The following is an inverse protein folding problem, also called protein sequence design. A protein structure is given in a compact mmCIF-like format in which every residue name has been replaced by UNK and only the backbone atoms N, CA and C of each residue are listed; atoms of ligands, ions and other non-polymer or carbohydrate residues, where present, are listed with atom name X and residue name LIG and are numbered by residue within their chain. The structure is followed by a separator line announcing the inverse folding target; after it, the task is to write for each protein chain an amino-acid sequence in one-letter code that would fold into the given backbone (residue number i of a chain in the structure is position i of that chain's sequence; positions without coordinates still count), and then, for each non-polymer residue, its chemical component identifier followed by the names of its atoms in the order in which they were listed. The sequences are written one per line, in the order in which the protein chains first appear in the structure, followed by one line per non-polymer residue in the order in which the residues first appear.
data_IF_630490269448
#
_entry.id   IF_630490269448
#
_cell.length_a   1.000
_cell.length_b   1.000
_cell.length_c   1.000
_cell.angle_alpha   90.00
_cell.angle_beta   90.00
_cell.angle_gamma   90.00
#
_symmetry.space_group_name_H-M   'P 1'
#
loop_
_entity.id
_entity.type
_entity.pdbx_description
1 polymer ?
#
# COMPACT_ATOMS: atom_id res chain seq x y z
N UNK A 1 26.34 20.72 -59.93
CA UNK A 1 26.93 21.22 -57.71
C UNK A 1 25.55 20.17 -57.74
N UNK A 2 25.95 19.07 -57.11
CA UNK A 2 25.01 18.23 -56.49
C UNK A 2 25.37 18.61 -55.02
N UNK A 3 24.25 19.09 -54.35
CA UNK A 3 23.99 19.04 -52.53
C UNK A 3 23.80 17.89 -51.96
N UNK A 4 24.86 17.74 -51.60
CA UNK A 4 24.83 16.33 -50.42
C UNK A 4 24.41 16.95 -48.92
N UNK A 5 22.98 16.36 -49.04
CA UNK A 5 22.00 16.73 -47.83
C UNK A 5 22.45 15.54 -46.98
N UNK A 6 23.44 15.75 -45.79
CA UNK A 6 23.56 14.71 -44.89
C UNK A 6 22.50 14.26 -44.17
N UNK A 7 22.21 13.03 -44.70
CA UNK A 7 21.36 12.20 -43.88
C UNK A 7 21.77 11.25 -42.76
N UNK A 8 21.80 11.81 -41.58
CA UNK A 8 22.46 11.20 -40.41
C UNK A 8 21.62 9.71 -40.15
N UNK A 9 22.89 8.93 -40.74
CA UNK A 9 22.64 7.23 -40.53
C UNK A 9 22.41 6.71 -39.06
N UNK A 10 20.60 6.48 -39.32
CA UNK A 10 20.25 5.97 -37.72
C UNK A 10 21.59 4.24 -37.53
N UNK A 11 21.94 4.25 -36.27
CA UNK A 11 22.52 2.88 -36.01
C UNK A 11 21.69 2.51 -35.39
N UNK A 12 20.43 1.31 -36.24
CA UNK A 12 20.17 0.06 -35.23
C UNK A 12 21.06 -0.83 -34.91
N UNK A 13 21.47 -1.32 -33.56
CA UNK A 13 22.12 -1.79 -32.53
C UNK A 13 20.94 -3.40 -32.79
N UNK A 14 22.09 -4.53 -32.95
CA UNK A 14 21.24 -5.75 -32.52
C UNK A 14 20.76 -6.43 -31.32
N UNK A 15 19.69 -5.22 -30.88
CA UNK A 15 18.53 -5.51 -29.48
C UNK A 15 17.69 -5.74 -29.87
N UNK A 16 17.02 -6.69 -29.04
CA UNK A 16 15.73 -7.25 -29.27
C UNK A 16 14.64 -6.18 -28.91
N UNK A 17 13.68 -5.86 -29.51
CA UNK A 17 13.01 -4.81 -29.35
C UNK A 17 11.88 -5.34 -28.25
N UNK A 18 11.88 -4.42 -27.03
CA UNK A 18 11.13 -5.00 -26.01
C UNK A 18 9.89 -4.16 -26.41
N UNK A 19 8.67 -4.79 -26.22
CA UNK A 19 7.43 -4.46 -26.35
C UNK A 19 6.91 -3.50 -25.50
N UNK A 20 7.29 -2.07 -25.56
CA UNK A 20 6.85 -1.11 -25.00
C UNK A 20 5.35 -1.00 -25.33
N UNK A 21 4.63 -1.02 -23.47
CA UNK A 21 3.30 -0.82 -23.32
C UNK A 21 3.15 0.53 -23.59
N UNK A 22 1.67 0.90 -24.06
CA UNK A 22 1.61 2.40 -24.35
C UNK A 22 1.21 3.37 -23.13
N UNK A 23 2.00 4.23 -23.04
CA UNK A 23 1.89 4.90 -21.60
C UNK A 23 -0.07 4.68 -21.30
N UNK A 24 -0.96 5.11 -21.71
CA UNK A 24 -2.22 5.62 -21.75
C UNK A 24 -2.46 3.94 -21.63
N UNK A 25 -2.54 3.01 -21.68
CA UNK A 25 -2.80 1.51 -21.10
C UNK A 25 -2.20 1.11 -19.29
N UNK A 26 -1.01 1.51 -19.32
CA UNK A 26 -0.01 1.41 -18.01
C UNK A 26 -1.07 2.52 -17.39
N UNK A 27 -1.56 3.56 -17.70
CA UNK A 27 -2.15 4.83 -16.54
C UNK A 27 -3.67 3.92 -16.02
N UNK A 28 -4.23 3.35 -17.01
CA UNK A 28 -5.92 2.89 -17.03
C UNK A 28 -5.32 1.47 -16.19
N UNK A 29 -4.84 0.90 -16.09
CA UNK A 29 -4.72 -0.66 -15.01
C UNK A 29 -4.45 0.07 -14.01
N UNK A 30 -3.48 1.29 -13.68
CA UNK A 30 -3.32 1.69 -12.53
C UNK A 30 -4.41 2.24 -11.51
N UNK A 31 -5.56 3.16 -12.55
CA UNK A 31 -7.00 3.65 -12.08
C UNK A 31 -7.12 2.52 -12.01
N UNK A 32 -7.85 1.60 -12.70
CA UNK A 32 -8.57 0.36 -12.09
C UNK A 32 -8.37 -0.38 -10.85
N UNK A 33 -7.39 -0.39 -10.61
CA UNK A 33 -6.32 -1.13 -9.33
C UNK A 33 -6.59 -0.19 -8.08
N UNK A 34 -6.73 1.27 -8.39
CA UNK A 34 -7.12 1.86 -7.48
C UNK A 34 -8.29 1.92 -6.78
N UNK A 35 -9.18 1.88 -7.96
CA UNK A 35 -10.68 1.69 -7.47
C UNK A 35 -10.89 0.83 -7.25
N UNK A 36 -10.53 -0.54 -7.59
CA UNK A 36 -11.02 -2.10 -6.86
C UNK A 36 -10.39 -1.67 -5.61
N UNK A 37 -8.90 -1.17 -4.97
CA UNK A 37 -8.93 -1.09 -4.27
C UNK A 37 -9.70 -0.02 -2.74
N UNK A 38 -9.89 1.09 -3.31
CA UNK A 38 -11.12 1.69 -2.42
C UNK A 38 -11.86 0.96 -2.11
N UNK A 39 -12.76 0.69 -2.81
CA UNK A 39 -14.00 0.21 -3.11
C UNK A 39 -13.75 -1.15 -2.73
N UNK A 40 -13.10 -2.40 -2.52
CA UNK A 40 -12.81 -3.23 -1.29
C UNK A 40 -12.64 -3.03 0.14
N UNK A 41 -11.86 -2.10 -0.30
CA UNK A 41 -11.27 -1.41 1.61
C UNK A 41 -12.56 -0.78 1.54
N UNK A 42 -13.67 0.06 1.74
CA UNK A 42 -15.00 0.75 2.14
C UNK A 42 -16.24 -0.45 2.35
N UNK A 43 -15.88 -1.71 1.80
CA UNK A 43 -17.22 -2.44 1.78
C UNK A 43 -16.46 -3.53 3.12
N UNK A 44 -15.49 -3.63 3.43
CA UNK A 44 -14.88 -4.22 4.46
C UNK A 44 -14.64 -3.98 5.86
N UNK A 45 -14.56 -1.77 5.84
CA UNK A 45 -14.66 -1.14 6.74
C UNK A 45 -16.23 -0.90 7.29
N UNK A 46 -16.78 -1.07 6.39
CA UNK A 46 -18.84 -1.06 6.79
C UNK A 46 -18.81 -2.18 6.73
N UNK A 47 -18.52 -3.70 6.87
CA UNK A 47 -18.54 -4.93 7.18
C UNK A 47 -18.63 -4.53 8.47
N UNK A 48 -17.29 -4.60 9.09
CA UNK A 48 -17.12 -4.76 10.26
C UNK A 48 -17.50 -3.79 11.11
N UNK A 49 -17.61 -2.62 11.52
CA UNK A 49 -18.81 -1.54 11.75
C UNK A 49 -20.11 -2.06 12.03
N UNK A 50 -20.81 -2.93 10.96
CA UNK A 50 -21.73 -3.10 10.93
C UNK A 50 -21.93 -4.31 12.10
N UNK A 51 -20.78 -5.33 12.22
CA UNK A 51 -20.43 -6.43 13.05
C UNK A 51 -20.53 -5.61 14.66
N UNK A 52 -19.68 -4.71 14.89
CA UNK A 52 -19.60 -3.96 15.97
C UNK A 52 -20.73 -3.35 16.36
N UNK A 53 -21.45 -2.94 15.67
CA UNK A 53 -23.01 -1.90 16.18
C UNK A 53 -23.66 -3.18 16.80
N UNK A 54 -23.63 -4.45 15.68
CA UNK A 54 -24.94 -5.61 15.99
C UNK A 54 -24.17 -6.18 16.97
N UNK A 55 -23.10 -6.15 17.92
CA UNK A 55 -22.67 -6.50 18.64
C UNK A 55 -22.43 -5.87 20.22
N UNK A 56 -23.64 -5.06 20.37
CA UNK A 56 -23.58 -3.84 20.73
C UNK A 56 -22.61 -2.87 21.25
N UNK A 57 -21.77 -2.95 20.69
CA UNK A 57 -20.59 -1.48 20.89
C UNK A 57 -20.94 -0.69 19.67
N UNK A 58 -20.78 0.50 20.40
CA UNK A 58 -21.46 1.85 20.44
C UNK A 58 -20.06 2.37 18.94
N UNK A 59 -20.44 2.81 18.32
CA UNK A 59 -19.87 3.32 16.59
C UNK A 59 -20.29 4.56 16.61
N UNK A 60 -20.79 5.59 17.55
CA UNK A 60 -21.03 6.88 16.84
C UNK A 60 -19.96 7.31 18.13
N UNK A 61 -19.13 7.35 18.74
CA UNK A 61 -18.63 7.75 19.91
C UNK A 61 -17.35 7.76 19.33
N UNK A 62 -16.56 9.61 19.72
CA UNK A 62 -15.48 10.47 18.97
C UNK A 62 -14.10 8.76 19.43
N UNK A 63 -14.20 8.55 20.02
CA UNK A 63 -12.81 7.08 20.01
C UNK A 63 -13.18 6.34 19.02
N UNK A 64 -14.28 5.64 19.06
CA UNK A 64 -14.27 4.55 17.94
C UNK A 64 -14.01 4.95 16.74
N UNK A 65 -14.22 6.23 16.59
CA UNK A 65 -14.75 7.09 15.01
C UNK A 65 -12.94 7.47 14.44
N UNK A 66 -12.50 7.57 15.79
CA UNK A 66 -10.75 7.80 15.82
C UNK A 66 -10.10 6.62 15.65
N UNK A 67 -10.41 5.76 16.25
CA UNK A 67 -10.39 4.23 16.20
C UNK A 67 -10.11 3.58 14.57
N UNK A 68 -10.99 4.03 14.26
CA UNK A 68 -11.69 3.62 12.55
C UNK A 68 -11.43 4.43 11.99
N UNK A 69 -10.45 5.65 12.21
CA UNK A 69 -9.36 6.35 10.82
C UNK A 69 -8.73 5.51 10.61
N UNK A 70 -7.56 5.35 11.71
CA UNK A 70 -6.20 4.69 11.11
C UNK A 70 -6.30 3.07 10.65
N UNK A 71 -7.62 2.35 11.39
CA UNK A 71 -7.90 1.11 10.79
C UNK A 71 -8.38 1.01 9.29
N UNK A 72 -9.46 2.07 8.77
CA UNK A 72 -9.36 2.25 7.59
C UNK A 72 -7.65 2.61 6.92
N UNK A 73 -7.19 3.29 6.77
CA UNK A 73 -5.97 3.52 6.51
C UNK A 73 -4.78 2.31 6.75
N UNK A 74 -4.68 1.34 7.52
CA UNK A 74 -4.04 0.34 7.46
C UNK A 74 -4.61 -0.99 6.32
N UNK A 75 -6.23 -0.97 6.63
CA UNK A 75 -6.75 -1.92 5.48
C UNK A 75 -6.70 -1.32 3.99
N UNK A 76 -6.24 -0.05 4.01
CA UNK A 76 -6.14 0.27 2.18
C UNK A 76 -4.80 0.04 2.46
N UNK A 77 -3.90 -0.16 3.25
CA UNK A 77 -2.60 -0.15 2.84
C UNK A 77 -2.85 -1.47 2.63
N UNK A 78 -3.03 -2.81 3.21
CA UNK A 78 -3.49 -4.40 3.04
C UNK A 78 -3.61 -4.62 1.38
N UNK A 79 -4.77 -3.64 1.52
CA UNK A 79 -5.17 -4.35 -0.34
C UNK A 79 -4.39 -3.21 -1.09
N UNK A 80 -4.27 -2.33 -1.06
CA UNK A 80 -2.91 -2.01 -1.62
C UNK A 80 -2.09 -3.22 -1.93
N UNK A 81 -1.41 -3.21 -1.09
CA UNK A 81 -0.22 -4.06 -1.18
C UNK A 81 -0.37 -5.51 -2.74
N UNK A 82 -1.32 -6.08 -1.73
CA UNK A 82 -2.45 -7.06 -2.24
C UNK A 82 -2.67 -7.37 -3.52
N UNK A 83 -2.70 -6.13 -4.36
CA UNK A 83 -2.90 -5.44 -6.13
C UNK A 83 -1.53 -4.41 -6.52
N UNK A 84 -0.32 -5.15 -5.72
CA UNK A 84 1.10 -4.37 -5.42
C UNK A 84 1.48 -3.07 -5.95
N UNK A 85 0.54 -2.43 -5.39
CA UNK A 85 0.54 -0.89 -5.09
C UNK A 85 1.25 -0.29 -3.81
N UNK A 86 1.98 0.33 -3.76
CA UNK A 86 2.53 1.06 -2.55
C UNK A 86 1.40 1.72 -1.79
N UNK A 87 1.58 2.02 -0.13
CA UNK A 87 0.76 2.65 0.71
C UNK A 87 1.24 3.47 1.76
N UNK A 88 1.18 4.23 2.47
CA UNK A 88 1.92 4.86 3.45
C UNK A 88 2.10 4.02 4.66
N UNK A 89 1.24 3.49 4.91
CA UNK A 89 0.97 2.63 6.14
C UNK A 89 2.02 0.84 6.04
N UNK A 90 2.16 0.45 4.52
CA UNK A 90 2.82 -0.33 4.45
C UNK A 90 4.39 -0.52 5.45
N UNK A 91 4.99 0.46 5.22
CA UNK A 91 6.03 0.82 6.16
C UNK A 91 6.03 0.52 7.35
N UNK A 92 5.32 1.61 8.12
CA UNK A 92 4.92 1.40 9.49
C UNK A 92 4.54 -0.26 9.63
N UNK A 93 3.50 -1.46 9.10
CA UNK A 93 3.42 -2.57 9.00
C UNK A 93 5.53 -3.18 9.22
N UNK A 94 5.74 -3.15 7.73
CA UNK A 94 6.95 -3.73 7.89
C UNK A 94 8.08 -3.43 8.99
N UNK A 95 8.39 -1.92 9.05
CA UNK A 95 8.82 -1.88 10.54
C UNK A 95 8.53 -2.21 12.36
N UNK A 96 7.04 -2.51 12.68
CA UNK A 96 6.72 -3.18 13.70
C UNK A 96 6.55 -4.59 13.69
N UNK A 97 5.87 -4.82 12.33
CA UNK A 97 5.40 -6.47 12.36
C UNK A 97 6.50 -7.62 11.39
N UNK A 98 6.84 -8.28 12.28
CA UNK A 98 7.60 -9.55 11.34
C UNK A 98 7.22 -10.73 11.52
N UNK A 99 7.06 -11.72 10.58
CA UNK A 99 6.84 -12.89 10.43
C UNK A 99 7.75 -13.89 10.18
N UNK A 100 7.84 -14.86 11.45
CA UNK A 100 8.52 -15.70 12.11
C UNK A 100 8.87 -17.29 11.28
N UNK A 101 9.48 -17.51 11.18
CA UNK A 101 9.55 -18.86 10.09
C UNK A 101 9.87 -20.36 11.50
N UNK A 102 9.37 -21.13 11.60
CA UNK A 102 9.66 -21.91 12.86
C UNK A 102 10.31 -23.11 12.17
N UNK A 103 11.30 -23.87 12.75
CA UNK A 103 11.71 -25.24 12.26
C UNK A 103 10.69 -25.85 11.42
N UNK A 104 9.12 -26.27 11.92
CA UNK A 104 8.40 -27.29 11.61
C UNK A 104 7.47 -26.15 10.29
N UNK A 105 8.49 -25.03 9.88
CA UNK A 105 7.68 -24.53 8.83
C UNK A 105 6.22 -23.43 9.08
N UNK A 106 5.73 -23.51 10.08
CA UNK A 106 4.65 -22.65 10.12
C UNK A 106 5.30 -21.13 10.62
N UNK A 107 4.52 -20.38 9.84
CA UNK A 107 4.44 -19.12 9.63
C UNK A 107 3.82 -17.86 10.96
N UNK A 108 4.48 -17.43 11.70
CA UNK A 108 3.36 -16.91 12.48
C UNK A 108 4.58 -15.04 13.13
N UNK A 109 3.03 -15.03 13.32
CA UNK A 109 3.28 -13.27 13.22
C UNK A 109 3.88 -12.25 14.98
N UNK A 110 4.67 -11.77 15.02
CA UNK A 110 4.95 -10.89 15.84
C UNK A 110 5.38 -9.42 16.12
N UNK A 111 4.20 -8.61 16.57
CA UNK A 111 4.15 -7.69 16.56
C UNK A 111 5.27 -6.72 17.95
N UNK A 112 6.16 -5.85 17.21
CA UNK A 112 7.49 -5.24 17.91
C UNK A 112 6.07 -4.16 18.98
N UNK A 113 5.91 -4.71 20.01
CA UNK A 113 5.15 -3.19 21.00
C UNK A 113 6.35 -2.64 22.22
N UNK A 114 7.41 -3.13 21.86
CA UNK A 114 8.40 -2.32 22.58
C UNK A 114 9.20 -1.23 21.84
N UNK A 115 9.50 -1.71 20.81
CA UNK A 115 9.60 -1.03 19.50
C UNK A 115 8.77 0.55 19.49
N UNK A 116 7.46 0.16 19.24
CA UNK A 116 6.27 0.92 18.61
C UNK A 116 6.24 1.74 19.92
N UNK A 117 6.09 1.43 21.74
CA UNK A 117 6.49 2.05 22.70
C UNK A 117 7.54 3.59 22.44
N UNK A 118 9.09 2.78 22.35
CA UNK A 118 9.89 3.79 22.04
C UNK A 118 9.76 4.82 20.98
N UNK A 119 9.64 4.49 19.70
CA UNK A 119 8.89 5.50 18.94
C UNK A 119 7.78 6.28 19.58
N UNK A 120 7.15 6.35 19.78
CA UNK A 120 5.57 7.01 20.32
C UNK A 120 6.62 7.93 21.31
N UNK A 121 7.09 7.37 22.54
CA UNK A 121 7.88 8.13 23.45
C UNK A 121 9.08 8.97 23.05
N UNK A 122 9.60 8.87 21.89
CA UNK A 122 10.79 9.76 21.23
C UNK A 122 9.80 10.99 20.35
N UNK A 123 8.50 10.41 20.00
CA UNK A 123 7.85 11.61 19.38
C UNK A 123 7.66 13.03 19.75
N UNK A 124 6.99 12.35 21.49
CA UNK A 124 6.87 12.70 22.18
C UNK A 124 7.36 14.33 23.18
N UNK A 125 9.26 13.72 22.89
CA UNK A 125 10.23 14.06 24.13
C UNK A 125 10.55 15.35 23.03
N UNK A 126 10.42 15.31 21.33
CA UNK A 126 11.02 16.62 20.34
C UNK A 126 9.87 17.49 20.32
N UNK A 127 8.99 17.27 21.26
CA UNK A 127 7.59 18.49 21.26
C UNK A 127 7.42 19.41 22.84
N UNK A 128 8.96 18.78 23.46
CA UNK A 128 9.59 19.77 24.81
C UNK A 128 10.29 20.70 24.59
#
# INVERSE_FOLDING_TARGET
MEEDNGLCKVIKGPWKETPVKQLDEVKSELEMKKEFAENLTQELIVHMIQMCHNSEIRVDDERFIQDIGIIIEFTRGLVYRAVKMEYPTQDIVDTFVRVIHDDDGRKHTEVDMEQLRKTIESLHKDEE
#
